data_IF_661543393668
#
_entry.id   IF_661543393668
#
_cell.length_a   1.000
_cell.length_b   1.000
_cell.length_c   1.000
_cell.angle_alpha   90.00
_cell.angle_beta   90.00
_cell.angle_gamma   90.00
#
_symmetry.space_group_name_H-M   'P 1'
#
loop_
_entity.id
_entity.type
_entity.pdbx_description
1 polymer ?
#
# COMPACT_ATOMS: atom_id res chain seq x y z
N UNK A 1 -4.05 90.29 35.71
CA UNK A 1 -3.43 89.34 35.08
C UNK A 1 -1.66 89.13 36.11
N UNK A 2 -2.08 88.31 36.95
CA UNK A 2 -0.84 87.52 37.29
C UNK A 2 -0.52 86.44 37.65
N UNK A 3 0.51 85.63 38.08
CA UNK A 3 0.69 84.52 38.98
C UNK A 3 0.40 83.77 39.68
N UNK A 4 0.93 82.49 39.41
CA UNK A 4 1.36 81.26 40.28
C UNK A 4 1.49 81.01 41.80
N UNK A 5 1.53 80.22 42.21
CA UNK A 5 1.77 78.78 42.38
C UNK A 5 0.51 77.54 42.12
N UNK A 6 0.69 76.54 42.70
CA UNK A 6 1.65 75.69 43.89
C UNK A 6 1.60 74.53 44.09
N UNK A 7 1.99 73.84 45.27
CA UNK A 7 2.27 72.47 45.29
C UNK A 7 1.56 72.09 46.99
N UNK A 8 0.85 71.66 47.38
CA UNK A 8 1.38 69.29 46.72
C UNK A 8 1.89 68.88 48.11
N UNK A 9 1.08 68.06 49.29
CA UNK A 9 1.56 66.88 49.96
C UNK A 9 0.43 65.62 50.20
N UNK A 10 0.37 64.61 50.77
CA UNK A 10 1.67 63.41 50.94
C UNK A 10 0.84 62.24 51.67
N UNK A 11 1.69 61.10 50.98
CA UNK A 11 1.26 59.50 52.31
C UNK A 11 -0.53 59.83 52.21
N UNK A 12 -0.45 57.95 52.93
CA UNK A 12 0.45 57.15 53.18
C UNK A 12 -0.66 55.61 52.15
N UNK A 13 0.65 54.73 52.41
CA UNK A 13 -0.03 53.44 52.03
C UNK A 13 -0.85 52.46 53.41
N UNK A 14 -1.47 51.66 52.33
CA UNK A 14 -1.99 50.74 53.00
C UNK A 14 -1.86 49.34 52.79
N UNK A 15 -1.09 48.78 52.81
CA UNK A 15 -0.79 47.67 51.84
C UNK A 15 -1.92 45.85 51.99
N UNK A 16 -2.65 45.98 50.98
CA UNK A 16 -3.58 45.35 50.95
C UNK A 16 -3.16 43.49 50.59
N UNK A 17 -3.81 42.54 51.74
CA UNK A 17 -3.74 41.51 51.89
C UNK A 17 -3.58 40.57 50.96
N UNK A 18 -3.91 40.97 49.47
CA UNK A 18 -3.85 39.40 48.46
C UNK A 18 -2.81 38.38 48.00
N UNK A 19 -1.42 39.42 48.19
CA UNK A 19 -0.47 38.63 47.67
C UNK A 19 0.50 37.68 48.40
N UNK A 20 0.01 36.98 49.34
CA UNK A 20 0.66 36.00 49.96
C UNK A 20 -0.27 34.90 50.87
N UNK A 21 -0.46 33.87 50.47
CA UNK A 21 -0.56 32.83 51.59
C UNK A 21 -1.76 31.49 50.66
N UNK A 22 -1.62 30.66 49.67
CA UNK A 22 -1.61 29.50 49.85
C UNK A 22 -1.30 28.56 48.37
N UNK A 23 0.24 27.90 48.94
CA UNK A 23 1.02 27.10 48.69
C UNK A 23 1.43 26.39 49.61
N UNK A 24 1.02 25.18 50.30
CA UNK A 24 1.17 23.85 50.45
C UNK A 24 -0.36 22.87 50.81
N UNK A 25 0.08 22.43 49.73
CA UNK A 25 0.10 20.86 50.33
C UNK A 25 -0.78 20.09 48.76
N UNK A 26 -0.05 19.07 47.69
CA UNK A 26 -0.14 18.07 47.19
C UNK A 26 1.13 17.99 46.49
N UNK A 27 2.13 17.16 47.34
CA UNK A 27 3.54 16.82 46.59
C UNK A 27 3.02 15.60 46.19
N UNK A 28 2.84 15.00 44.88
CA UNK A 28 2.23 14.00 44.58
C UNK A 28 1.92 13.35 43.20
N UNK A 29 3.20 14.00 42.22
CA UNK A 29 3.64 13.17 41.07
C UNK A 29 4.87 13.45 40.30
N UNK A 30 5.87 13.13 40.49
CA UNK A 30 7.19 13.06 39.61
C UNK A 30 7.10 13.06 37.99
N UNK A 31 6.33 13.45 37.24
CA UNK A 31 6.24 13.23 36.33
C UNK A 31 7.60 13.01 35.00
N UNK A 32 8.31 11.55 35.57
CA UNK A 32 9.21 11.15 34.63
C UNK A 32 8.52 10.88 33.05
N UNK A 33 8.17 11.72 32.20
CA UNK A 33 8.15 11.67 30.95
C UNK A 33 9.66 11.35 30.35
N UNK A 34 10.07 10.21 30.59
CA UNK A 34 11.34 9.87 29.63
C UNK A 34 10.62 10.34 28.13
N UNK A 35 11.84 11.02 27.39
CA UNK A 35 11.66 11.23 26.22
C UNK A 35 12.43 10.00 25.55
N UNK A 36 11.56 9.20 25.48
CA UNK A 36 12.18 7.45 24.98
C UNK A 36 11.70 8.02 23.75
N UNK A 37 12.75 8.35 22.93
CA UNK A 37 13.28 8.30 21.37
C UNK A 37 12.45 7.00 20.73
N UNK A 38 10.91 7.18 20.67
CA UNK A 38 10.26 6.40 19.80
C UNK A 38 11.13 6.61 18.21
N UNK A 39 12.34 5.22 18.57
CA UNK A 39 12.72 4.75 17.20
C UNK A 39 11.86 4.62 16.39
N UNK A 40 11.98 5.60 14.95
CA UNK A 40 10.42 5.48 13.94
C UNK A 40 10.89 3.42 13.24
N UNK A 41 10.57 2.68 14.18
CA UNK A 41 10.04 1.43 13.74
C UNK A 41 9.98 1.15 12.01
N UNK A 42 11.14 0.76 11.52
CA UNK A 42 11.07 1.16 9.82
C UNK A 42 9.58 -0.06 9.25
N UNK A 43 8.79 0.45 9.01
CA UNK A 43 7.72 -0.27 8.93
C UNK A 43 8.36 -1.92 7.96
N UNK A 44 7.53 -3.10 8.20
CA UNK A 44 8.16 -4.06 7.62
C UNK A 44 7.81 -3.73 6.01
N UNK A 45 7.20 -2.93 5.55
CA UNK A 45 6.62 -2.05 4.14
C UNK A 45 8.62 -1.49 3.35
N UNK A 46 9.57 -1.62 4.33
CA UNK A 46 10.27 -1.22 4.14
C UNK A 46 12.02 -1.75 3.61
N UNK A 47 11.50 -3.16 3.05
CA UNK A 47 12.81 -4.05 2.68
C UNK A 47 12.66 -4.11 1.03
N UNK A 48 13.83 -4.44 0.19
CA UNK A 48 13.67 -4.64 -1.10
C UNK A 48 12.52 -5.84 -1.27
N UNK A 49 12.04 -5.73 -2.04
CA UNK A 49 11.21 -6.73 -2.87
C UNK A 49 11.69 -7.54 -3.86
N UNK A 50 11.98 -8.81 -3.53
CA UNK A 50 12.72 -9.47 -4.39
C UNK A 50 12.72 -9.65 -5.90
N UNK A 51 12.89 -9.72 -6.76
CA UNK A 51 12.89 -9.70 -8.20
C UNK A 51 12.38 -11.41 -8.36
N UNK A 52 11.44 -11.47 -9.45
CA UNK A 52 11.39 -12.46 -9.82
C UNK A 52 10.77 -12.62 -11.05
N UNK A 53 11.20 -14.13 -12.19
CA UNK A 53 11.28 -14.11 -13.84
C UNK A 53 9.41 -13.32 -13.90
N UNK A 54 9.80 -12.75 -15.18
CA UNK A 54 8.92 -12.25 -15.87
C UNK A 54 7.79 -12.99 -16.10
N UNK A 55 8.34 -14.09 -16.36
CA UNK A 55 7.01 -15.34 -17.26
C UNK A 55 6.77 -14.72 -18.89
N UNK A 56 6.16 -15.94 -19.58
CA UNK A 56 5.89 -15.15 -20.42
C UNK A 56 5.30 -14.65 -21.63
N UNK A 57 4.54 -14.12 -20.83
CA UNK A 57 3.47 -13.37 -21.15
C UNK A 57 3.41 -11.90 -20.63
N UNK A 58 4.74 -11.19 -20.36
CA UNK A 58 4.51 -9.80 -20.41
C UNK A 58 3.82 -9.53 -21.76
N UNK A 59 3.31 -8.18 -21.75
CA UNK A 59 3.57 -7.51 -23.72
C UNK A 59 3.58 -5.97 -23.60
N UNK A 60 4.75 -5.71 -23.98
CA UNK A 60 5.26 -4.09 -23.65
C UNK A 60 4.17 -3.12 -24.90
N UNK A 61 3.17 -3.35 -24.61
CA UNK A 61 1.72 -2.20 -25.68
C UNK A 61 0.64 -2.17 -24.25
N UNK A 62 1.15 -2.53 -22.84
CA UNK A 62 0.67 -2.25 -21.77
C UNK A 62 -0.18 -0.69 -21.77
N UNK A 63 -1.73 -0.86 -22.10
CA UNK A 63 -2.23 0.57 -22.18
C UNK A 63 -2.38 1.44 -20.51
N UNK A 64 -2.10 2.75 -20.55
CA UNK A 64 -2.14 3.69 -19.17
C UNK A 64 -3.63 3.83 -18.78
N UNK A 65 -3.96 3.07 -17.65
CA UNK A 65 -5.07 2.86 -17.33
C UNK A 65 -5.59 2.45 -15.68
N UNK A 66 -6.44 2.49 -15.07
CA UNK A 66 -6.73 2.24 -13.73
C UNK A 66 -7.14 0.94 -13.68
N UNK A 67 -8.75 1.23 -14.17
CA UNK A 67 -9.42 -0.15 -14.24
C UNK A 67 -8.56 -0.75 -15.72
N UNK A 68 -8.70 -1.92 -15.13
CA UNK A 68 -7.66 -2.97 -15.91
C UNK A 68 -8.88 -4.55 -15.89
N UNK A 69 -10.18 -4.54 -15.89
CA UNK A 69 -11.04 -5.62 -15.44
C UNK A 69 -11.38 -5.84 -17.16
N UNK A 70 -11.66 -5.08 -18.19
CA UNK A 70 -11.88 -5.21 -19.34
C UNK A 70 -13.34 -5.89 -19.45
N UNK A 71 -14.60 -5.91 -18.09
CA UNK A 71 -15.57 -7.07 -18.05
C UNK A 71 -14.89 -8.47 -17.80
N UNK A 72 -14.41 -8.94 -17.53
CA UNK A 72 -13.73 -10.17 -16.89
C UNK A 72 -14.34 -10.57 -15.52
N UNK A 73 -15.32 -11.65 -15.58
CA UNK A 73 -15.87 -11.49 -14.31
C UNK A 73 -15.00 -12.35 -13.40
N UNK A 74 -15.24 -12.07 -11.99
CA UNK A 74 -14.37 -12.10 -10.48
C UNK A 74 -14.58 -11.70 -9.54
N UNK A 75 -14.39 -11.70 -7.87
CA UNK A 75 -14.28 -10.97 -7.42
C UNK A 75 -13.69 -9.51 -7.42
N UNK A 76 -14.37 -8.47 -7.22
CA UNK A 76 -13.92 -7.22 -7.68
C UNK A 76 -12.52 -7.07 -6.60
N UNK A 77 -11.32 -6.77 -6.81
CA UNK A 77 -10.42 -5.97 -6.47
C UNK A 77 -9.69 -4.79 -6.78
N UNK A 78 -9.55 -3.73 -5.57
CA UNK A 78 -8.82 -2.72 -5.89
C UNK A 78 -7.15 -2.95 -5.25
N UNK A 79 -6.42 -2.63 -5.84
CA UNK A 79 -4.40 -3.10 -5.87
C UNK A 79 -4.41 -2.25 -5.89
N UNK A 80 -3.41 -1.54 -5.22
CA UNK A 80 -2.42 -0.22 -4.30
C UNK A 80 -1.17 -0.50 -4.09
N UNK A 81 -0.84 -0.51 -5.05
CA UNK A 81 0.88 -0.57 -5.19
C UNK A 81 1.67 0.52 -4.80
N UNK A 82 2.44 0.94 -3.89
CA UNK A 82 3.39 1.94 -3.03
C UNK A 82 4.86 1.76 -3.50
N UNK A 83 5.46 2.57 -4.40
CA UNK A 83 7.08 2.12 -4.82
C UNK A 83 7.57 3.23 -3.54
N UNK A 84 8.62 2.75 -3.08
CA UNK A 84 9.56 3.43 -2.06
C UNK A 84 10.96 2.84 -2.18
N UNK A 85 11.69 4.06 -2.41
CA UNK A 85 13.16 4.03 -1.87
C UNK A 85 13.91 3.18 -0.64
N UNK A 86 13.65 1.74 -0.51
CA UNK A 86 14.18 0.93 0.79
C UNK A 86 15.41 1.38 1.26
N UNK A 87 16.38 1.65 0.02
CA UNK A 87 17.75 2.61 0.54
C UNK A 87 17.83 3.56 0.90
N UNK A 88 16.63 4.46 0.90
CA UNK A 88 16.97 6.30 1.05
C UNK A 88 15.58 6.18 2.12
N UNK A 89 15.50 6.07 3.51
CA UNK A 89 14.84 5.88 4.31
C UNK A 89 12.94 5.89 3.98
N UNK A 90 13.19 4.95 3.33
CA UNK A 90 11.70 4.66 2.64
C UNK A 90 10.79 5.82 2.21
N UNK A 91 11.68 6.93 1.16
CA UNK A 91 10.77 7.83 0.57
C UNK A 91 9.78 7.28 -0.37
N UNK A 92 9.00 7.77 -0.63
CA UNK A 92 7.78 7.38 -1.93
C UNK A 92 8.48 8.17 -3.21
N UNK A 93 8.47 7.20 -4.16
CA UNK A 93 8.89 7.68 -5.65
C UNK A 93 7.64 7.55 -6.26
N UNK A 94 7.52 9.26 -6.52
CA UNK A 94 6.76 9.80 -7.32
C UNK A 94 6.74 9.47 -8.95
N UNK A 95 5.97 9.14 -10.03
CA UNK A 95 6.63 9.47 -11.27
C UNK A 95 7.35 8.12 -11.78
N UNK A 96 6.66 6.67 -10.88
CA UNK A 96 7.26 5.90 -11.54
C UNK A 96 6.41 4.91 -12.11
N UNK A 97 6.57 4.20 -13.06
CA UNK A 97 5.56 3.71 -13.94
C UNK A 97 5.52 2.09 -13.68
N UNK A 98 4.39 1.63 -12.94
CA UNK A 98 3.62 0.93 -12.53
C UNK A 98 3.08 -0.48 -13.91
N UNK A 99 3.47 -1.21 -14.22
CA UNK A 99 3.16 -1.95 -14.69
C UNK A 99 2.59 -3.66 -14.15
N UNK A 100 1.14 -3.69 -14.76
CA UNK A 100 0.34 -5.14 -13.92
C UNK A 100 -0.40 -5.98 -15.12
N UNK A 101 0.10 -7.04 -14.73
CA UNK A 101 -0.68 -8.21 -15.64
C UNK A 101 -0.89 -9.60 -14.74
N UNK A 102 -1.81 -9.88 -15.26
CA UNK A 102 -2.55 -11.58 -14.42
C UNK A 102 -3.87 -12.47 -15.48
N UNK A 103 -3.52 -13.53 -14.81
CA UNK A 103 -4.81 -14.11 -15.78
C UNK A 103 -5.83 -13.92 -15.18
N UNK A 104 -7.07 -13.84 -15.97
CA UNK A 104 -8.43 -14.78 -15.02
C UNK A 104 -9.21 -15.39 -14.64
N UNK A 105 -10.37 -15.54 -13.77
CA UNK A 105 -10.41 -16.33 -12.87
C UNK A 105 -10.40 -17.90 -13.91
N UNK A 106 -10.47 -18.18 -14.92
CA UNK A 106 -9.89 -19.26 -15.63
C UNK A 106 -8.68 -19.90 -15.71
N UNK A 107 -7.86 -18.82 -15.52
CA UNK A 107 -6.13 -18.80 -15.52
C UNK A 107 -5.68 -18.57 -16.59
N UNK A 108 -6.42 -17.91 -17.34
CA UNK A 108 -6.21 -17.52 -19.19
C UNK A 108 -5.37 -15.78 -19.13
N UNK A 109 -4.20 -15.81 -19.89
CA UNK A 109 -3.83 -14.22 -19.96
C UNK A 109 -4.47 -13.91 -21.61
N UNK A 110 -4.40 -12.36 -21.35
CA UNK A 110 -4.88 -11.95 -22.53
C UNK A 110 -3.79 -11.27 -23.56
N UNK A 111 -3.81 -12.07 -25.07
CA UNK A 111 -3.06 -11.24 -25.19
C UNK A 111 -2.44 -13.12 -25.86
N UNK A 112 -2.08 -14.12 -25.31
CA UNK A 112 -1.57 -15.20 -25.57
C UNK A 112 -1.98 -15.84 -27.00
N UNK A 113 -3.10 -16.13 -26.99
CA UNK A 113 -3.34 -16.89 -28.18
C UNK A 113 -3.73 -16.17 -29.40
N UNK A 114 -4.02 -17.19 -30.55
CA UNK A 114 -4.71 -16.77 -32.18
C UNK A 114 -6.40 -16.00 -31.72
N UNK A 115 -6.76 -16.55 -30.88
CA UNK A 115 -8.55 -16.01 -30.46
C UNK A 115 -8.41 -15.16 -29.54
N UNK A 116 -7.33 -14.61 -28.48
CA UNK A 116 -7.46 -13.37 -27.76
C UNK A 116 -6.23 -12.65 -28.15
N UNK A 117 -5.35 -12.57 -29.04
CA UNK A 117 -4.40 -11.40 -29.47
C UNK A 117 -4.61 -10.10 -29.05
N UNK A 118 -5.74 -9.91 -29.72
CA UNK A 118 -6.16 -8.67 -29.64
C UNK A 118 -6.65 -7.50 -28.41
N UNK A 119 -6.51 -8.28 -27.30
CA UNK A 119 -7.37 -8.47 -25.70
C UNK A 119 -6.11 -8.09 -25.14
N UNK A 120 -6.63 -7.09 -24.25
CA UNK A 120 -5.60 -6.55 -22.96
C UNK A 120 -5.91 -6.30 -21.23
N UNK A 121 -7.14 -7.74 -21.23
CA UNK A 121 -7.93 -7.68 -20.05
C UNK A 121 -6.83 -8.03 -19.27
N UNK A 122 -7.18 -7.38 -17.90
CA UNK A 122 -5.99 -7.64 -16.70
C UNK A 122 -4.97 -7.25 -16.88
N UNK A 123 -4.86 -6.17 -17.68
CA UNK A 123 -3.29 -5.85 -18.27
C UNK A 123 -3.22 -4.21 -17.80
N UNK A 124 -2.66 -3.40 -16.86
CA UNK A 124 -2.39 -1.55 -17.39
C UNK A 124 -1.05 -1.77 -16.48
N UNK A 125 -0.62 0.07 -16.82
CA UNK A 125 0.60 0.83 -16.45
C UNK A 125 -0.43 2.06 -15.65
N UNK A 126 -0.05 2.69 -14.86
CA UNK A 126 -0.65 3.39 -13.52
C UNK A 126 0.69 4.10 -13.43
N UNK A 127 1.23 5.18 -14.04
CA UNK A 127 2.16 6.18 -12.57
C UNK A 127 1.67 6.27 -11.59
N UNK A 128 2.82 6.36 -10.52
CA UNK A 128 2.54 6.98 -8.84
C UNK A 128 2.26 7.78 -8.68
N UNK A 129 1.37 8.19 -8.25
CA UNK A 129 1.13 9.85 -7.28
C UNK A 129 2.67 10.01 -6.31
N UNK A 130 2.19 11.18 -5.72
CA UNK A 130 3.27 11.85 -4.81
C UNK A 130 3.33 11.33 -3.68
N UNK A 131 2.37 10.41 -3.04
CA UNK A 131 2.32 9.24 -1.96
C UNK A 131 3.08 8.40 -2.14
N UNK A 132 3.59 7.87 -3.95
CA UNK A 132 3.63 6.65 -4.25
C UNK A 132 3.18 5.51 -4.46
N UNK A 133 2.08 5.74 -4.75
CA UNK A 133 0.94 4.81 -4.90
C UNK A 133 0.69 5.16 -6.39
N UNK A 134 0.11 3.75 -7.09
CA UNK A 134 -0.30 3.43 -7.97
C UNK A 134 -1.48 2.67 -8.09
N UNK A 135 -2.34 2.92 -8.41
CA UNK A 135 -3.85 2.31 -8.14
C UNK A 135 -4.49 1.58 -9.13
N UNK A 136 -5.00 0.14 -9.23
CA UNK A 136 -5.80 -0.45 -10.07
C UNK A 136 -7.17 -0.94 -9.56
N UNK A 137 -7.90 -1.21 -10.52
CA UNK A 137 -9.44 -1.79 -10.05
C UNK A 137 -9.09 -2.77 -11.36
N UNK A 138 -9.25 -3.90 -10.38
CA UNK A 138 -9.28 -5.26 -11.20
C UNK A 138 -10.12 -6.40 -10.58
N UNK A 139 -9.94 -7.62 -10.89
CA UNK A 139 -10.38 -8.63 -10.23
C UNK A 139 -9.34 -9.42 -8.93
N UNK A 140 -9.52 -10.29 -8.17
CA UNK A 140 -9.31 -10.92 -8.00
C UNK A 140 -8.44 -12.24 -8.95
N UNK A 141 -6.84 -13.02 -8.98
CA UNK A 141 -6.48 -13.64 -9.89
C UNK A 141 -7.50 -15.05 -10.11
N UNK A 142 -7.29 -15.65 -11.10
CA UNK A 142 -7.32 -17.19 -11.24
C UNK A 142 -5.56 -17.68 -11.12
N UNK A 143 -5.58 -18.80 -10.80
CA UNK A 143 -4.29 -19.65 -10.91
C UNK A 143 -4.35 -20.93 -12.96
N UNK A 144 -3.22 -21.42 -12.59
CA UNK A 144 -3.11 -22.20 -13.75
C UNK A 144 -2.09 -23.14 -13.43
N UNK A 145 -1.87 -24.71 -13.67
CA UNK A 145 -1.25 -25.50 -13.18
C UNK A 145 0.06 -25.31 -13.06
N UNK A 146 0.52 -25.61 -12.16
CA UNK A 146 1.96 -25.83 -11.35
C UNK A 146 2.41 -24.22 -10.61
N UNK A 147 1.32 -23.42 -10.45
CA UNK A 147 1.46 -21.85 -9.99
C UNK A 147 0.18 -21.71 -9.32
N UNK A 148 1.02 -20.59 -8.21
CA UNK A 148 -0.07 -20.53 -7.26
C UNK A 148 -0.62 -19.37 -7.99
N UNK A 149 -2.02 -18.68 -6.80
CA UNK A 149 -2.82 -17.54 -7.41
C UNK A 149 -1.45 -16.38 -7.19
N UNK A 150 -1.20 -15.81 -8.62
CA UNK A 150 -0.25 -14.37 -8.67
C UNK A 150 -1.11 -13.57 -9.69
N UNK A 151 -0.35 -12.05 -9.21
CA UNK A 151 -0.58 -10.81 -10.04
C UNK A 151 1.58 -10.41 -10.00
N UNK A 152 1.21 -10.61 -11.41
CA UNK A 152 2.93 -9.65 -12.19
C UNK A 152 3.09 -8.56 -11.97
N UNK A 153 4.04 -7.71 -11.56
CA UNK A 153 4.24 -6.15 -11.92
C UNK A 153 5.58 -5.99 -12.36
N UNK A 154 5.84 -5.08 -13.08
CA UNK A 154 6.99 -4.34 -13.11
C UNK A 154 7.09 -2.85 -12.83
N UNK A 155 8.35 -2.29 -12.29
CA UNK A 155 8.52 -1.13 -11.89
C UNK A 155 9.52 -0.44 -12.92
N UNK A 156 9.11 0.82 -13.90
CA UNK A 156 9.70 1.28 -14.92
C UNK A 156 10.23 2.92 -14.13
N UNK A 157 11.54 3.29 -14.26
CA UNK A 157 11.50 4.82 -13.63
C UNK A 157 12.41 5.55 -15.09
N UNK A 158 11.90 6.53 -15.52
CA UNK A 158 12.16 7.54 -17.14
C UNK A 158 12.20 6.06 -17.94
N UNK A 159 11.55 5.16 -17.83
CA UNK A 159 11.22 4.23 -18.96
C UNK A 159 12.52 3.15 -18.50
N UNK A 160 13.29 3.10 -17.56
CA UNK A 160 14.35 1.95 -17.62
C UNK A 160 13.38 1.13 -16.84
N UNK A 161 13.54 -0.14 -17.09
CA UNK A 161 13.24 -1.28 -15.83
C UNK A 161 14.06 -1.39 -14.44
N UNK A 162 13.35 -0.96 -13.53
CA UNK A 162 14.37 -1.09 -12.17
C UNK A 162 13.91 -2.32 -10.93
N UNK A 163 13.03 -3.45 -12.05
CA UNK A 163 12.28 -4.44 -11.01
C UNK A 163 11.27 -5.12 -11.33
N UNK A 164 11.61 -6.74 -11.87
CA UNK A 164 10.55 -6.95 -12.34
C UNK A 164 9.79 -8.34 -10.95
N UNK A 165 8.83 -8.71 -10.63
CA UNK A 165 8.26 -9.50 -9.54
C UNK A 165 7.03 -9.85 -9.58
N UNK A 166 6.49 -10.75 -8.98
CA UNK A 166 5.41 -10.81 -8.60
C UNK A 166 4.93 -10.82 -7.25
N UNK A 167 3.55 -11.02 -7.12
CA UNK A 167 2.54 -10.73 -6.02
C UNK A 167 1.56 -11.47 -5.80
N UNK A 168 1.91 -12.04 -4.28
CA UNK A 168 0.86 -13.57 -3.79
C UNK A 168 -0.24 -13.28 -2.91
N UNK A 169 -1.08 -14.23 -2.45
CA UNK A 169 -2.26 -14.08 -1.62
C UNK A 169 -1.90 -15.13 -0.69
N UNK A 170 -2.78 -14.73 0.31
CA UNK A 170 -2.71 -15.97 1.74
C UNK A 170 -3.93 -16.97 1.03
N UNK A 171 -3.17 -18.25 1.32
CA UNK A 171 -3.92 -19.42 0.85
C UNK A 171 -5.52 -20.18 1.69
N UNK A 172 -5.62 -19.01 3.04
CA UNK A 172 -7.10 -19.35 3.86
C UNK A 172 -8.00 -18.39 2.93
N UNK A 173 -7.59 -17.02 2.15
CA UNK A 173 -8.40 -15.90 1.64
C UNK A 173 -8.16 -16.58 0.06
N UNK A 174 -7.73 -17.00 -0.65
CA UNK A 174 -7.72 -17.75 -1.44
C UNK A 174 -8.92 -18.96 -1.82
N UNK A 175 -8.95 -19.99 -0.94
CA UNK A 175 -9.88 -20.61 -0.74
C UNK A 175 -11.16 -19.98 -0.60
N UNK A 176 -11.28 -19.49 0.37
CA UNK A 176 -12.17 -18.32 0.53
C UNK A 176 -13.34 -17.40 -0.53
N UNK A 177 -12.14 -16.54 -1.17
CA UNK A 177 -12.72 -16.57 -2.63
C UNK A 177 -12.98 -17.26 -3.83
N UNK A 178 -11.89 -18.32 -4.54
CA UNK A 178 -12.69 -18.94 -4.80
C UNK A 178 -13.91 -20.31 -4.84
N UNK A 179 -13.86 -19.98 -3.79
CA UNK A 179 -15.14 -21.37 -2.93
C UNK A 179 -16.30 -20.75 -2.96
N UNK A 180 -16.63 -19.50 -2.78
CA UNK A 180 -17.75 -18.95 -2.78
C UNK A 180 -18.02 -18.33 -4.29
N UNK A 181 -17.36 -17.41 -4.88
CA UNK A 181 -17.72 -16.52 -6.16
C UNK A 181 -18.45 -17.60 -7.46
N UNK A 182 -19.00 -17.19 -8.09
CA UNK A 182 -18.98 -18.11 -9.30
C UNK A 182 -18.19 -18.28 -10.24
N UNK A 183 -17.40 -16.93 -10.58
CA UNK A 183 -17.01 -16.62 -11.40
C UNK A 183 -15.61 -18.05 -11.94
N UNK A 184 -14.80 -18.79 -10.40
CA UNK A 184 -13.89 -19.50 -10.18
C UNK A 184 -14.34 -20.96 -10.02
N UNK A 185 -15.46 -21.21 -10.00
CA UNK A 185 -16.18 -22.21 -9.68
C UNK A 185 -16.03 -23.72 -10.09
N UNK A 186 -16.23 -23.42 -11.58
CA UNK A 186 -15.80 -24.46 -12.52
C UNK A 186 -13.90 -24.81 -12.92
N UNK A 187 -13.41 -24.21 -12.17
CA UNK A 187 -11.68 -23.94 -12.05
C UNK A 187 -11.19 -24.94 -10.83
N UNK A 188 -12.18 -24.74 -9.87
CA UNK A 188 -11.50 -24.32 -8.96
C UNK A 188 -10.42 -24.21 -7.93
N UNK A 189 -10.21 -24.41 -6.49
CA UNK A 189 -8.79 -23.70 -6.20
C UNK A 189 -7.71 -24.60 -6.47
N UNK A 190 -6.53 -24.00 -6.07
CA UNK A 190 -5.43 -24.55 -5.98
C UNK A 190 -5.35 -25.53 -4.67
N UNK A 191 -4.73 -26.52 -5.33
CA UNK A 191 -4.11 -27.87 -3.88
C UNK A 191 -2.64 -27.86 -3.49
N UNK A 192 -2.14 -27.35 -3.82
CA UNK A 192 -0.87 -26.65 -3.82
C UNK A 192 -0.80 -25.07 -3.23
N UNK A 193 -0.19 -25.08 -1.81
CA UNK A 193 -0.04 -24.01 -1.17
C UNK A 193 0.91 -22.98 -1.69
N UNK A 194 0.88 -21.82 -1.67
CA UNK A 194 1.52 -20.94 -2.27
C UNK A 194 3.28 -20.61 -2.13
N UNK A 195 3.49 -21.48 -0.51
CA UNK A 195 5.03 -21.59 -0.07
C UNK A 195 5.58 -22.51 -1.07
N UNK A 196 4.58 -23.53 -1.51
CA UNK A 196 4.84 -24.87 -3.12
C UNK A 196 5.40 -24.03 -3.75
N UNK A 197 4.92 -22.84 -5.09
CA UNK A 197 5.09 -22.70 -5.63
C UNK A 197 6.89 -22.09 -5.95
N UNK A 198 7.30 -22.83 -7.03
CA UNK A 198 8.81 -22.81 -7.61
C UNK A 198 9.03 -21.30 -7.61
N UNK A 199 8.76 -19.72 -7.98
CA UNK A 199 9.16 -18.88 -8.43
C UNK A 199 8.62 -17.83 -6.87
N UNK A 200 7.68 -18.67 -5.76
CA UNK A 200 7.17 -17.73 -5.07
C UNK A 200 8.21 -18.21 -3.55
N UNK A 201 8.55 -19.29 -3.40
CA UNK A 201 8.90 -20.13 -2.68
C UNK A 201 8.97 -19.71 -0.95
N UNK A 202 9.82 -19.82 -0.12
CA UNK A 202 9.42 -19.96 1.28
C UNK A 202 9.00 -18.13 1.87
N UNK A 203 8.77 -17.13 0.94
CA UNK A 203 9.16 -15.84 1.41
C UNK A 203 8.36 -15.03 0.43
N UNK A 204 6.94 -15.52 0.16
CA UNK A 204 6.40 -14.98 -1.35
C UNK A 204 6.22 -12.86 -0.94
N UNK A 205 6.10 -12.35 -1.93
CA UNK A 205 5.60 -10.90 -1.78
C UNK A 205 4.03 -10.89 -1.83
N UNK A 206 3.64 -11.38 -0.24
CA UNK A 206 2.11 -11.53 -0.26
C UNK A 206 1.27 -9.81 0.19
N UNK A 207 0.21 -10.37 -0.84
CA UNK A 207 -0.85 -8.58 -0.54
C UNK A 207 -1.38 -8.78 1.00
N UNK A 208 -1.28 -7.65 1.44
CA UNK A 208 -2.33 -7.98 2.40
C UNK A 208 -3.58 -7.30 1.86
N UNK A 209 -4.95 -7.65 2.18
CA UNK A 209 -5.70 -7.85 1.57
C UNK A 209 -6.89 -7.63 2.74
N UNK A 210 -7.49 -6.52 2.83
CA UNK A 210 -8.35 -6.10 3.47
C UNK A 210 -10.22 -6.90 3.02
N UNK A 211 -10.93 -7.29 3.64
CA UNK A 211 -12.26 -7.99 2.85
C UNK A 211 -13.18 -6.09 3.76
N UNK A 212 -14.10 -5.92 2.39
CA UNK A 212 -15.34 -4.91 2.98
C UNK A 212 -16.28 -6.07 3.95
N UNK A 213 -17.22 -4.89 5.18
CA UNK A 213 -18.25 -5.62 5.54
C UNK A 213 -19.31 -6.27 4.59
N UNK A 214 -19.34 -6.06 3.45
CA UNK A 214 -20.21 -5.85 3.03
C UNK A 214 -20.35 -7.37 2.22
N UNK A 215 -21.42 -8.13 1.84
CA UNK A 215 -21.07 -9.49 0.91
C UNK A 215 -20.95 -9.26 -0.33
N UNK A 216 -20.17 -9.43 -1.73
CA UNK A 216 -19.61 -9.00 -2.51
C UNK A 216 -19.44 -7.93 -3.04
N UNK A 217 -18.44 -6.44 -1.98
CA UNK A 217 -18.17 -5.31 -2.03
C UNK A 217 -16.42 -5.61 -2.49
N UNK A 218 -15.84 -4.51 -3.13
CA UNK A 218 -14.57 -4.83 -3.56
C UNK A 218 -13.84 -5.22 -2.30
N UNK A 219 -12.38 -5.77 -2.66
CA UNK A 219 -11.18 -6.27 -2.00
C UNK A 219 -10.43 -5.39 -2.04
N UNK A 220 -10.09 -4.60 -1.11
CA UNK A 220 -8.69 -3.86 -0.86
C UNK A 220 -7.71 -4.10 -0.66
N UNK A 221 -6.60 -4.54 -1.67
CA UNK A 221 -5.60 -4.93 -1.59
C UNK A 221 -3.92 -4.34 -1.94
N UNK A 222 -3.34 -4.01 -0.85
CA UNK A 222 -1.96 -3.31 -0.63
C UNK A 222 -0.74 -4.49 -0.74
N UNK A 223 -0.21 -3.69 -1.25
CA UNK A 223 1.70 -3.86 -1.38
C UNK A 223 2.37 -2.66 -1.21
N UNK A 224 3.85 -2.74 -0.24
CA UNK A 224 4.54 -2.05 -0.95
C UNK A 224 5.97 -2.47 -1.31
N UNK A 225 6.14 -2.00 -2.41
CA UNK A 225 7.39 -2.22 -3.50
C UNK A 225 8.23 -1.57 -3.13
N UNK A 226 9.55 -2.21 -2.47
CA UNK A 226 10.96 -1.51 -2.03
C UNK A 226 12.34 -1.39 -3.38
N UNK A 227 12.23 -0.46 -3.75
CA UNK A 227 13.16 -0.67 -4.38
C UNK A 227 14.46 -0.16 -4.19
N UNK A 228 15.80 0.08 -5.34
CA UNK A 228 17.04 0.53 -4.66
C UNK A 228 17.00 1.45 -6.52
N UNK A 229 17.03 2.78 -6.50
CA UNK A 229 18.15 3.56 -7.40
C UNK A 229 19.41 3.10 -7.51
N UNK A 230 20.03 2.99 -8.34
CA UNK A 230 21.74 3.65 -8.45
C UNK A 230 22.08 4.70 -7.81
#
# INVERSE_FOLDING_TARGET
MDVRPAAGIAGTAHSDTARRRFLQELAGLLALVGAGTAGAQAPAACLLTPEATEGPFYLDDALLRADIRDGRPGQPLRLRLRVVEARRGCAPVQGALVSVWHCDASGSYSGESATNRQTRYLRGVQPTGADGVATFTTIYPGWYPSRAIHIHFKVLLAHAEVLTSQLYFDDALSRQVLGSHPAYRAHGVPTRPTTGDPIAGSRPSTVRVNQPGEAGGALEGEFTIGIARA
#
